data_IF_015924284136
#
_entry.id   IF_015924284136
#
_cell.length_a   1.000
_cell.length_b   1.000
_cell.length_c   1.000
_cell.angle_alpha   90.00
_cell.angle_beta   90.00
_cell.angle_gamma   90.00
#
_symmetry.space_group_name_H-M   'P 1'
#
loop_
_entity.id
_entity.type
_entity.pdbx_description
1 polymer ?
#
# COMPACT_ATOMS: atom_id res chain seq x y z
N UNK A 1 -4.32 -46.41 -5.07
CA UNK A 1 -4.24 -45.71 -3.94
C UNK A 1 -3.39 -44.47 -4.12
N UNK A 2 -4.52 -43.81 -3.87
CA UNK A 2 -4.45 -42.17 -4.11
C UNK A 2 -3.97 -41.40 -2.77
N UNK A 3 -2.09 -41.39 -2.82
CA UNK A 3 -1.29 -40.04 -2.51
C UNK A 3 -1.99 -39.66 -0.94
N UNK A 4 -0.64 -39.74 -0.31
CA UNK A 4 -0.26 -38.99 0.78
C UNK A 4 -1.35 -38.09 1.06
N UNK A 5 -1.80 -37.40 2.18
CA UNK A 5 -2.17 -36.56 2.63
C UNK A 5 -1.74 -35.05 2.62
N UNK A 6 -1.94 -34.16 1.62
CA UNK A 6 -1.82 -33.05 1.43
C UNK A 6 -1.81 -32.17 3.15
N UNK A 7 -0.38 -32.67 3.70
CA UNK A 7 -0.89 -31.75 5.14
C UNK A 7 -0.60 -30.06 4.84
N UNK A 8 -2.03 -29.85 4.70
CA UNK A 8 -2.13 -28.37 5.21
C UNK A 8 -1.18 -27.64 5.78
N UNK A 9 0.18 -26.80 5.70
CA UNK A 9 0.83 -26.72 6.71
C UNK A 9 0.68 -24.66 7.37
N UNK A 10 -0.54 -24.67 7.90
CA UNK A 10 -0.66 -23.79 8.83
C UNK A 10 0.40 -23.11 8.83
N UNK A 11 1.27 -22.09 8.40
CA UNK A 11 2.34 -21.78 8.74
C UNK A 11 3.48 -21.22 7.24
N UNK A 12 3.04 -21.78 6.23
CA UNK A 12 3.86 -21.09 5.08
C UNK A 12 3.06 -20.11 4.34
N UNK A 13 4.62 -19.19 3.47
CA UNK A 13 4.56 -18.15 2.97
C UNK A 13 2.77 -17.95 2.02
N UNK A 14 2.50 -17.32 2.07
CA UNK A 14 1.18 -16.88 0.78
C UNK A 14 1.66 -16.13 -0.10
N UNK A 15 1.57 -16.35 -1.92
CA UNK A 15 1.58 -15.32 -2.62
C UNK A 15 0.48 -14.76 -2.78
N UNK A 16 0.64 -13.02 -1.95
CA UNK A 16 0.07 -12.18 -1.87
C UNK A 16 0.02 -10.87 -3.55
N UNK A 17 -1.23 -11.11 -4.22
CA UNK A 17 -0.87 -10.41 -4.89
C UNK A 17 -0.55 -8.73 -4.53
N UNK A 18 -0.01 -8.10 -5.29
CA UNK A 18 0.25 -6.50 -5.15
C UNK A 18 -0.35 -5.84 -6.30
N UNK A 19 -1.12 -4.92 -6.11
CA UNK A 19 -1.48 -4.20 -7.10
C UNK A 19 -0.89 -3.62 -7.78
N UNK A 20 -0.09 -2.51 -7.05
CA UNK A 20 1.33 -1.72 -7.29
C UNK A 20 2.53 -1.58 -6.11
N UNK A 21 3.52 -1.02 -6.57
CA UNK A 21 4.52 -0.34 -5.11
C UNK A 21 5.53 0.46 -5.93
N UNK A 22 6.15 0.57 -4.63
CA UNK A 22 7.31 2.11 -5.09
C UNK A 22 8.11 1.47 -6.01
N UNK A 23 8.46 0.22 -5.91
CA UNK A 23 9.20 -0.76 -6.94
C UNK A 23 8.69 -1.03 -8.38
N UNK A 24 7.61 -1.04 -8.27
CA UNK A 24 6.89 -1.83 -9.56
C UNK A 24 5.38 -1.39 -9.50
N UNK A 25 5.08 -0.79 -10.26
CA UNK A 25 3.94 -0.12 -10.91
C UNK A 25 3.03 -1.15 -11.49
N UNK A 26 3.40 -1.86 -11.85
CA UNK A 26 2.66 -3.52 -12.64
C UNK A 26 2.43 -4.13 -11.79
N UNK A 27 1.27 -5.14 -11.52
CA UNK A 27 1.14 -5.65 -10.54
C UNK A 27 1.98 -6.76 -10.73
N UNK A 28 2.25 -7.91 -9.31
CA UNK A 28 2.78 -8.76 -9.28
C UNK A 28 2.76 -9.51 -7.59
N UNK A 29 3.72 -10.42 -7.50
CA UNK A 29 3.26 -11.00 -6.26
C UNK A 29 4.48 -11.14 -5.24
N UNK A 30 4.62 -10.98 -3.88
CA UNK A 30 5.14 -11.13 -3.07
C UNK A 30 4.80 -12.29 -1.99
N UNK A 31 5.87 -12.93 -1.45
CA UNK A 31 5.71 -13.52 -0.32
C UNK A 31 5.49 -12.97 0.88
N UNK A 32 4.19 -13.23 1.76
CA UNK A 32 3.81 -12.73 2.77
C UNK A 32 3.92 -14.07 4.01
N UNK A 33 3.47 -13.65 4.89
CA UNK A 33 3.26 -14.30 5.86
C UNK A 33 1.46 -13.85 6.65
N UNK A 34 0.79 -14.56 6.77
CA UNK A 34 -0.65 -14.33 7.36
C UNK A 34 -1.05 -15.99 8.11
N UNK A 35 -0.30 -16.06 8.90
CA UNK A 35 -0.89 -17.71 10.02
C UNK A 35 -1.56 -17.15 11.03
N UNK A 36 -2.14 -17.85 11.71
CA UNK A 36 -3.09 -18.01 13.08
C UNK A 36 -1.85 -16.81 14.60
N UNK A 37 -0.78 -16.43 14.15
CA UNK A 37 -0.21 -16.05 15.34
C UNK A 37 -0.31 -14.30 15.27
N UNK A 38 -0.05 -13.84 16.42
CA UNK A 38 -0.42 -12.40 16.78
C UNK A 38 0.67 -11.61 16.33
N UNK A 39 1.48 -11.98 15.56
CA UNK A 39 2.68 -11.16 15.19
C UNK A 39 2.35 -11.03 13.78
N UNK A 40 1.28 -11.71 12.89
CA UNK A 40 1.03 -11.90 11.35
C UNK A 40 -0.19 -10.60 11.28
N UNK A 41 -0.28 -10.05 10.41
CA UNK A 41 0.15 -9.95 8.77
C UNK A 41 1.24 -9.69 9.00
N UNK A 42 1.96 -10.28 8.06
CA UNK A 42 3.99 -9.70 7.59
C UNK A 42 3.82 -9.26 6.00
N UNK A 43 3.71 -8.22 5.98
CA UNK A 43 3.49 -7.08 4.60
C UNK A 43 4.58 -6.88 4.07
N UNK A 44 5.06 -7.08 3.03
CA UNK A 44 6.47 -6.92 2.46
C UNK A 44 6.02 -6.63 0.43
N UNK A 45 7.07 -5.40 0.32
CA UNK A 45 7.41 -5.38 -1.13
C UNK A 45 8.19 -6.45 -1.72
N UNK A 46 9.07 -7.13 -1.29
CA UNK A 46 9.57 -8.37 -2.01
C UNK A 46 9.25 -9.37 -0.97
N UNK A 47 9.76 -10.73 -1.18
CA UNK A 47 9.28 -11.65 -0.41
C UNK A 47 10.04 -12.22 1.19
N UNK A 48 9.34 -12.25 1.87
CA UNK A 48 9.94 -11.73 3.28
C UNK A 48 10.56 -13.46 3.56
N UNK A 49 10.23 -14.16 2.98
CA UNK A 49 11.58 -14.97 3.16
C UNK A 49 13.19 -14.99 2.51
N UNK A 50 14.03 -14.13 2.62
CA UNK A 50 15.15 -14.67 1.85
C UNK A 50 16.04 -13.51 2.33
N UNK A 51 17.06 -12.74 1.46
CA UNK A 51 17.96 -11.71 1.66
C UNK A 51 17.66 -10.34 1.97
N UNK A 52 16.15 -10.52 1.42
CA UNK A 52 15.78 -9.17 1.15
C UNK A 52 14.82 -8.44 2.25
N UNK A 53 14.84 -9.05 3.34
CA UNK A 53 14.31 -8.58 4.91
C UNK A 53 13.73 -7.49 5.09
N UNK A 54 14.70 -6.17 4.06
CA UNK A 54 14.74 -5.05 4.05
C UNK A 54 13.36 -4.52 3.93
N UNK A 55 12.41 -4.74 3.05
CA UNK A 55 10.99 -4.48 2.43
C UNK A 55 9.75 -4.88 2.94
N UNK A 56 9.73 -4.76 4.19
CA UNK A 56 8.62 -5.02 5.62
C UNK A 56 8.20 -3.81 5.34
N UNK A 57 6.80 -3.77 5.31
CA UNK A 57 6.07 -2.55 5.34
C UNK A 57 4.69 -2.72 6.61
N UNK A 58 4.92 -3.81 7.25
CA UNK A 58 3.72 -3.69 8.19
C UNK A 58 4.20 -5.03 8.72
N UNK A 59 3.72 -5.10 10.13
CA UNK A 59 3.75 -6.36 11.12
C UNK A 59 2.93 -5.74 12.70
N UNK A 60 2.85 -6.88 13.10
CA UNK A 60 1.71 -6.79 14.76
C UNK A 60 2.45 -7.19 15.80
N UNK A 61 1.98 -7.30 16.97
CA UNK A 61 2.55 -7.81 17.85
C UNK A 61 3.52 -7.07 18.48
N UNK A 62 3.71 -5.81 18.38
CA UNK A 62 4.91 -4.73 18.63
C UNK A 62 6.05 -5.42 18.65
N UNK A 63 6.46 -6.43 17.35
CA UNK A 63 7.45 -7.11 16.70
C UNK A 63 8.80 -6.23 16.95
N UNK A 64 10.10 -6.92 16.94
CA UNK A 64 11.09 -6.30 16.66
C UNK A 64 12.24 -6.57 15.83
N UNK A 65 11.47 -7.58 14.92
CA UNK A 65 11.71 -8.23 13.87
C UNK A 65 11.78 -7.34 12.47
N UNK A 66 12.56 -7.40 11.48
CA UNK A 66 12.06 -6.97 10.12
C UNK A 66 12.43 -5.78 9.85
N UNK A 67 13.03 -4.80 10.97
CA UNK A 67 12.49 -3.51 11.15
C UNK A 67 13.53 -2.45 10.48
N UNK A 68 14.05 -2.78 9.25
CA UNK A 68 15.12 -2.14 8.78
C UNK A 68 14.07 -1.33 8.24
N UNK A 69 13.11 -1.76 7.53
CA UNK A 69 12.92 -0.19 6.73
C UNK A 69 12.11 0.95 7.87
N UNK A 70 11.70 0.41 9.35
CA UNK A 70 11.32 1.20 10.04
C UNK A 70 12.39 2.04 10.78
N UNK A 71 12.34 3.49 10.55
CA UNK A 71 13.44 4.98 11.24
C UNK A 71 14.53 4.92 10.19
N UNK A 72 14.43 4.44 9.27
CA UNK A 72 15.44 4.84 7.94
C UNK A 72 14.88 6.24 8.04
N UNK A 73 15.95 7.07 8.03
CA UNK A 73 15.58 8.26 7.76
C UNK A 73 14.50 9.44 8.29
N UNK A 74 14.27 8.76 9.76
CA UNK A 74 13.07 8.56 10.55
C UNK A 74 12.18 8.79 10.48
N UNK A 75 11.61 7.52 9.22
CA UNK A 75 10.56 7.35 8.62
C UNK A 75 9.75 6.06 9.78
N UNK A 76 8.48 6.55 9.87
CA UNK A 76 7.18 5.66 10.64
C UNK A 76 7.09 4.51 9.70
N UNK A 77 5.80 3.87 10.08
CA UNK A 77 4.85 2.77 8.80
C UNK A 77 3.58 3.17 9.23
N UNK A 78 2.64 3.36 8.40
CA UNK A 78 1.14 3.49 8.33
C UNK A 78 0.50 2.84 7.58
N UNK A 79 -0.90 2.62 7.94
CA UNK A 79 -1.76 2.14 6.90
C UNK A 79 -3.16 2.82 6.53
N UNK A 80 -3.05 2.89 5.35
CA UNK A 80 -4.58 3.85 4.85
C UNK A 80 -5.43 2.76 4.48
N UNK A 81 -6.63 2.71 4.61
CA UNK A 81 -7.95 2.54 3.56
C UNK A 81 -8.47 3.11 2.84
N UNK A 82 -9.24 2.36 1.66
CA UNK A 82 -10.45 3.05 0.62
C UNK A 82 -11.02 2.31 0.40
N UNK A 83 -12.53 2.50 -0.02
CA UNK A 83 -13.25 2.47 -0.70
C UNK A 83 -12.79 2.24 -2.63
N UNK A 84 -13.65 1.21 -3.30
CA UNK A 84 -12.77 1.27 -4.43
C UNK A 84 -13.80 2.38 -5.19
N UNK A 85 -14.38 3.23 -4.82
CA UNK A 85 -14.97 4.22 -5.32
C UNK A 85 -13.87 5.07 -5.46
N UNK A 86 -12.89 5.14 -6.10
CA UNK A 86 -11.63 5.86 -6.20
C UNK A 86 -12.57 7.45 -7.11
N UNK A 87 -11.87 8.45 -6.28
CA UNK A 87 -12.27 9.46 -6.57
C UNK A 87 -12.34 9.65 -8.25
N UNK A 88 -13.16 9.81 -9.13
CA UNK A 88 -12.93 9.79 -10.27
C UNK A 88 -12.07 11.59 -10.76
N UNK A 89 -10.78 10.86 -11.28
CA UNK A 89 -9.91 11.22 -11.49
C UNK A 89 -10.39 12.85 -11.91
N UNK A 90 -10.32 13.98 -11.12
CA UNK A 90 -10.66 15.18 -11.60
C UNK A 90 -9.34 15.38 -12.55
N UNK A 91 -9.77 15.23 -14.05
CA UNK A 91 -8.80 15.64 -15.11
C UNK A 91 -9.54 16.25 -15.24
N UNK A 92 -8.80 18.00 -14.96
CA UNK A 92 -9.51 19.47 -15.02
C UNK A 92 -10.92 18.90 -16.44
N UNK A 93 -11.78 20.06 -16.29
CA UNK A 93 -12.71 20.82 -17.49
C UNK A 93 -12.32 22.20 -17.54
N UNK A 94 -11.98 22.59 -19.26
CA UNK A 94 -12.40 22.60 -20.04
C UNK A 94 -11.45 22.92 -21.18
N UNK A 95 -12.14 22.85 -22.75
CA UNK A 95 -11.32 23.47 -23.56
C UNK A 95 -12.24 25.11 -23.77
N UNK A 96 -11.66 26.12 -23.21
CA UNK A 96 -12.41 27.47 -23.47
C UNK A 96 -12.76 27.29 -25.27
N UNK A 97 -13.95 27.26 -25.42
CA UNK A 97 -14.40 27.62 -26.98
C UNK A 97 -14.68 29.11 -26.95
N UNK A 98 -13.40 30.04 -27.95
CA UNK A 98 -14.11 30.92 -28.35
C UNK A 98 -14.59 31.17 -29.59
N UNK A 99 -15.46 31.17 -30.33
CA UNK A 99 -15.81 31.90 -31.40
C UNK A 99 -15.93 32.80 -31.63
N UNK A 100 -15.87 33.90 -32.41
CA UNK A 100 -15.17 33.89 -33.62
C UNK A 100 -14.77 35.61 -33.55
N UNK A 101 -14.09 36.33 -34.55
CA UNK A 101 -13.73 37.35 -35.07
C UNK A 101 -12.35 37.76 -36.20
N UNK A 102 -11.74 36.83 -37.19
CA UNK A 102 -11.48 37.93 -38.45
C UNK A 102 -9.57 38.97 -37.91
N UNK A 103 -9.24 37.81 -38.87
CA UNK A 103 -7.99 38.64 -39.26
C UNK A 103 -6.16 37.84 -38.96
N UNK A 104 -6.01 36.90 -40.43
CA UNK A 104 -4.95 37.24 -41.15
C UNK A 104 -3.60 36.48 -40.34
N UNK A 105 -3.28 35.13 -40.65
CA UNK A 105 -2.30 34.93 -40.69
C UNK A 105 -0.74 34.80 -41.19
N UNK A 106 -0.05 34.66 -40.98
CA UNK A 106 0.51 33.68 -41.60
C UNK A 106 1.69 32.51 -40.62
N UNK A 107 1.61 30.71 -41.34
CA UNK A 107 2.09 29.93 -40.90
C UNK A 107 3.58 29.69 -40.42
N UNK A 108 3.42 28.92 -39.49
CA UNK A 108 4.87 28.45 -38.34
C UNK A 108 3.95 27.34 -38.15
N UNK A 109 5.07 26.09 -38.84
CA UNK A 109 5.39 24.80 -39.22
C UNK A 109 5.15 23.99 -37.41
N UNK A 110 3.99 22.99 -37.37
CA UNK A 110 3.95 22.35 -36.12
C UNK A 110 5.05 21.94 -35.44
N UNK A 111 4.63 22.59 -34.38
CA UNK A 111 6.13 21.63 -33.42
C UNK A 111 5.17 20.45 -32.92
N UNK A 112 5.92 19.31 -33.34
CA UNK A 112 6.12 18.53 -32.85
C UNK A 112 5.59 18.01 -31.28
N UNK A 113 4.80 18.08 -31.12
CA UNK A 113 4.18 18.19 -29.40
C UNK A 113 4.96 16.46 -28.80
N UNK A 114 6.35 17.03 -27.91
CA UNK A 114 6.73 16.05 -27.25
C UNK A 114 5.62 15.46 -26.36
N UNK A 115 5.18 14.49 -26.54
CA UNK A 115 4.14 13.60 -25.30
C UNK A 115 5.14 12.87 -24.55
N UNK A 116 6.33 13.83 -23.81
CA UNK A 116 7.19 13.27 -22.76
C UNK A 116 7.09 13.98 -21.67
N UNK A 117 6.03 14.22 -21.23
CA UNK A 117 5.79 15.04 -19.42
C UNK A 117 5.78 13.58 -18.86
N UNK A 118 6.92 12.52 -18.54
CA UNK A 118 7.47 11.45 -17.80
C UNK A 118 7.38 12.45 -16.42
N UNK A 119 6.15 12.11 -15.80
CA UNK A 119 5.84 12.79 -14.20
C UNK A 119 7.00 11.94 -13.35
N UNK A 120 7.61 13.55 -12.99
CA UNK A 120 9.08 13.17 -12.76
C UNK A 120 8.91 13.44 -10.70
N UNK A 121 7.52 13.31 -10.63
CA UNK A 121 7.32 12.28 -9.77
C UNK A 121 7.25 11.68 -8.57
N UNK A 122 7.55 13.12 -7.89
CA UNK A 122 8.30 13.02 -6.71
C UNK A 122 6.32 12.62 -5.75
N UNK A 123 6.70 11.51 -5.22
CA UNK A 123 5.76 11.07 -4.08
C UNK A 123 5.34 11.70 -3.09
N UNK A 124 4.94 12.58 -2.64
CA UNK A 124 4.77 13.45 -1.15
C UNK A 124 3.89 12.98 -0.81
N UNK A 125 2.94 12.31 -0.87
CA UNK A 125 1.62 12.15 -0.28
C UNK A 125 1.07 10.49 -0.44
N UNK A 126 0.01 10.19 0.13
CA UNK A 126 -0.80 9.15 -0.38
C UNK A 126 -2.16 9.72 -1.21
N UNK A 127 -1.71 11.41 -1.59
CA UNK A 127 -3.01 11.56 -2.26
C UNK A 127 -2.76 11.09 -3.55
N UNK A 128 -1.08 11.33 -3.90
CA UNK A 128 0.00 10.39 -5.01
C UNK A 128 -0.35 9.44 -5.81
N UNK A 129 -0.76 8.40 -4.81
CA UNK A 129 -0.73 7.32 -5.18
C UNK A 129 -2.21 7.07 -5.33
N UNK A 130 -2.24 5.93 -6.88
CA UNK A 130 -2.96 5.62 -7.39
C UNK A 130 -4.26 6.18 -7.13
N UNK A 131 -4.41 7.86 -7.36
CA UNK A 131 -5.45 8.45 -7.54
C UNK A 131 -5.59 8.82 -6.31
N UNK A 132 -5.46 8.61 -4.89
CA UNK A 132 -5.37 8.65 -3.50
C UNK A 132 -7.29 8.69 -3.15
N UNK A 133 -7.55 9.18 -2.22
CA UNK A 133 -8.59 8.80 -1.60
C UNK A 133 -8.74 7.48 -0.28
N UNK A 134 -7.25 7.64 0.34
CA UNK A 134 -6.32 6.95 1.54
C UNK A 134 -6.70 7.69 2.46
N UNK A 135 -7.83 6.67 3.36
CA UNK A 135 -8.00 6.76 5.13
C UNK A 135 -6.94 6.01 5.92
N UNK A 136 -5.72 7.30 6.27
CA UNK A 136 -5.19 6.78 7.41
C UNK A 136 -5.22 6.03 8.69
N UNK A 137 -5.17 5.05 8.81
CA UNK A 137 -6.01 4.01 10.09
C UNK A 137 -5.26 3.77 11.32
N UNK A 138 -3.87 3.44 10.56
CA UNK A 138 -3.04 2.93 11.82
C UNK A 138 -1.48 3.50 11.19
N UNK A 139 -0.65 4.13 12.47
CA UNK A 139 0.43 3.95 12.49
C UNK A 139 1.84 3.84 13.58
N UNK A 140 2.78 3.98 13.07
CA UNK A 140 3.82 3.31 14.29
C UNK A 140 5.01 4.64 14.05
N UNK A 141 5.51 5.02 15.02
CA UNK A 141 5.99 6.11 15.15
C UNK A 141 7.49 5.47 14.83
N UNK A 142 8.44 6.38 13.70
CA UNK A 142 9.95 6.08 13.74
C UNK A 142 10.72 5.92 14.42
N UNK A 143 10.14 5.91 15.45
CA UNK A 143 10.69 6.18 17.15
C UNK A 143 10.42 5.04 18.12
N UNK A 144 9.32 4.75 17.80
CA UNK A 144 8.76 3.79 18.79
C UNK A 144 9.57 2.55 18.90
N UNK A 145 10.57 2.19 18.37
CA UNK A 145 11.46 0.73 17.93
C UNK A 145 10.80 -0.61 17.99
N UNK A 146 9.30 -0.46 17.90
CA UNK A 146 8.48 -1.88 17.47
C UNK A 146 7.85 -1.87 15.93
N UNK A 147 7.14 -2.58 15.63
CA UNK A 147 5.86 -2.64 14.57
C UNK A 147 4.37 -2.20 15.60
N UNK A 148 3.43 -2.39 14.61
CA UNK A 148 2.25 -1.80 15.21
C UNK A 148 1.90 -2.90 16.66
N UNK A 149 1.43 -2.52 17.66
CA UNK A 149 0.63 -2.48 18.66
C UNK A 149 -0.53 -3.90 18.51
N UNK A 150 -1.17 -3.64 17.44
CA UNK A 150 -2.27 -3.92 17.63
C UNK A 150 -2.03 -5.31 16.97
N UNK A 151 -2.83 -6.55 17.46
CA UNK A 151 -3.01 -8.23 16.82
C UNK A 151 -3.85 -8.44 16.41
N UNK A 152 -5.04 -8.10 15.61
CA UNK A 152 -5.94 -8.20 15.08
C UNK A 152 -6.40 -8.22 13.64
N UNK A 153 -4.83 -8.59 13.25
CA UNK A 153 -4.33 -9.41 12.11
C UNK A 153 -5.54 -7.94 10.76
N UNK A 154 -5.30 -6.55 10.88
CA UNK A 154 -5.55 -6.15 9.82
C UNK A 154 -7.29 -5.82 9.76
N UNK A 155 -8.00 -6.38 10.54
CA UNK A 155 -9.21 -6.14 10.93
C UNK A 155 -9.90 -4.84 11.60
N UNK A 156 -9.22 -3.78 11.89
CA UNK A 156 -9.33 -3.04 12.32
C UNK A 156 -9.99 -2.54 14.26
N UNK A 157 -9.89 -3.65 14.91
CA UNK A 157 -10.67 -3.44 15.89
C UNK A 157 -10.30 -3.30 17.44
N UNK A 158 -8.42 -3.06 17.42
CA UNK A 158 -7.83 -2.24 18.00
C UNK A 158 -7.74 -0.70 18.00
N UNK A 159 -8.25 -0.10 19.29
CA UNK A 159 -7.50 1.47 18.86
C UNK A 159 -6.38 1.56 19.96
N UNK A 160 -5.89 2.38 19.64
CA UNK A 160 -4.77 3.28 20.67
C UNK A 160 -4.02 4.21 20.28
N UNK A 161 -3.20 5.14 20.99
CA UNK A 161 -2.56 6.51 21.01
C UNK A 161 -3.43 7.07 21.83
N UNK A 162 -3.21 8.49 22.09
CA UNK A 162 -3.91 9.16 22.90
C UNK A 162 -4.66 10.28 21.51
N UNK A 163 -6.09 10.16 21.93
CA UNK A 163 -6.94 10.55 21.60
C UNK A 163 -7.07 12.16 21.65
N UNK A 164 -6.30 13.33 21.06
CA UNK A 164 -6.79 14.34 21.21
C UNK A 164 -6.81 15.55 19.69
N UNK A 165 -8.10 15.66 19.63
CA UNK A 165 -8.34 16.42 18.48
C UNK A 165 -8.79 16.26 17.15
N UNK A 166 -9.46 15.73 16.76
CA UNK A 166 -10.91 15.58 15.53
C UNK A 166 -9.70 15.48 14.14
N UNK A 167 -9.31 14.36 14.07
CA UNK A 167 -8.19 14.20 13.04
C UNK A 167 -8.48 14.61 11.70
N UNK A 168 -7.34 15.15 11.36
CA UNK A 168 -7.49 15.29 9.58
C UNK A 168 -6.88 14.13 8.58
N UNK A 169 -6.71 14.34 7.06
CA UNK A 169 -5.99 13.94 6.08
C UNK A 169 -4.91 13.01 6.66
N UNK A 170 -3.98 14.35 7.45
CA UNK A 170 -2.67 14.74 7.41
C UNK A 170 -1.93 13.83 8.52
N UNK A 171 -2.71 13.09 9.12
CA UNK A 171 -1.96 12.68 11.26
C UNK A 171 -1.04 11.20 10.94
N UNK A 172 -0.78 11.22 9.90
CA UNK A 172 0.26 10.05 9.32
C UNK A 172 1.92 10.73 9.55
N UNK A 173 1.96 11.98 9.55
CA UNK A 173 3.15 12.82 9.77
C UNK A 173 3.48 12.81 11.45
N UNK A 174 2.83 12.12 12.22
CA UNK A 174 3.44 12.81 13.63
C UNK A 174 4.40 11.41 13.92
N UNK A 175 5.20 12.35 15.21
CA UNK A 175 5.42 10.87 16.46
C UNK A 175 5.34 9.96 16.87
N UNK A 176 3.91 9.93 16.51
CA UNK A 176 3.09 9.24 17.76
C UNK A 176 2.59 7.71 16.83
N UNK A 177 2.57 7.03 17.80
CA UNK A 177 2.30 5.63 17.82
C UNK A 177 0.26 5.76 17.90
N UNK A 178 -0.16 5.29 16.51
CA UNK A 178 -1.61 5.25 17.13
C UNK A 178 -2.23 4.68 16.02
N UNK A 179 -3.74 3.67 16.56
CA UNK A 179 -4.87 3.37 15.68
C UNK A 179 -5.62 3.54 15.82
N UNK A 180 -6.75 3.76 15.10
CA UNK A 180 -8.12 4.00 15.24
C UNK A 180 -9.28 2.58 14.61
N UNK A 181 -10.51 2.56 14.80
CA UNK A 181 -10.90 1.67 14.44
C UNK A 181 -11.47 1.65 13.16
N UNK A 182 -11.65 0.70 12.34
CA UNK A 182 -12.27 0.54 11.08
C UNK A 182 -13.08 -0.62 10.39
N UNK A 183 -14.05 -0.44 10.10
CA UNK A 183 -14.95 -1.35 9.70
C UNK A 183 -14.46 -2.19 8.51
N UNK A 184 -14.06 -3.63 8.65
CA UNK A 184 -13.48 -4.13 8.01
C UNK A 184 -14.13 -4.45 6.53
N UNK A 185 -15.52 -4.37 6.47
CA UNK A 185 -16.75 -4.38 5.89
C UNK A 185 -16.33 -3.11 4.19
N UNK A 186 -16.53 -1.86 5.10
CA UNK A 186 -16.20 -0.96 4.12
C UNK A 186 -14.76 -0.51 4.00
N UNK A 187 -13.43 -1.84 3.65
CA UNK A 187 -12.60 -1.44 3.09
C UNK A 187 -12.57 -2.80 2.11
N UNK A 188 -11.96 -1.59 0.57
CA UNK A 188 -11.27 -2.31 -0.96
C UNK A 188 -10.29 -2.78 -0.80
N UNK A 189 -9.34 -1.31 -0.36
CA UNK A 189 -7.85 -1.49 -0.88
C UNK A 189 -7.29 -1.01 0.76
N UNK A 190 -5.84 -1.43 0.64
CA UNK A 190 -5.09 -1.03 1.80
C UNK A 190 -3.91 -0.45 1.32
N UNK A 191 -3.29 0.50 1.22
CA UNK A 191 -2.22 1.17 1.34
C UNK A 191 -1.37 0.95 2.59
N UNK A 192 -0.33 0.29 2.88
CA UNK A 192 1.15 0.51 3.25
C UNK A 192 2.07 1.19 2.79
N UNK A 193 2.52 1.88 3.78
CA UNK A 193 3.77 3.03 3.51
C UNK A 193 4.60 3.56 4.61
N UNK A 194 5.75 3.43 4.30
CA UNK A 194 6.55 4.42 5.58
C UNK A 194 6.22 5.92 5.13
N UNK A 195 6.60 6.75 6.47
CA UNK A 195 5.97 8.59 6.41
C UNK A 195 6.38 9.08 5.68
N UNK A 196 7.49 8.86 4.63
CA UNK A 196 8.17 9.47 3.53
C UNK A 196 7.74 8.87 2.31
N UNK A 197 7.01 8.04 2.04
CA UNK A 197 6.63 7.26 0.99
C UNK A 197 7.93 6.76 0.41
N UNK A 198 8.88 6.71 1.11
CA UNK A 198 10.07 5.66 0.00
C UNK A 198 9.85 4.22 -0.38
N UNK A 199 8.76 3.68 0.43
CA UNK A 199 8.32 2.32 0.65
C UNK A 199 6.75 2.49 0.63
N UNK A 200 5.97 1.56 -0.55
CA UNK A 200 4.64 1.89 -0.12
C UNK A 200 4.43 0.76 -1.26
N UNK A 201 3.55 -0.38 -0.90
CA UNK A 201 2.56 -0.59 -1.71
C UNK A 201 1.04 -0.49 -1.50
N UNK A 202 0.06 -1.32 -2.53
CA UNK A 202 -1.19 -0.96 -2.97
C UNK A 202 -1.87 -2.79 -2.87
N UNK A 203 -2.41 -3.23 -2.36
CA UNK A 203 -3.20 -4.52 -2.27
C UNK A 203 -5.10 -4.54 -1.57
N UNK A 204 -5.39 -5.33 -2.04
CA UNK A 204 -7.13 -5.85 -1.98
C UNK A 204 -6.90 -6.02 -0.83
N UNK A 205 -8.12 -5.76 -0.06
CA UNK A 205 -8.47 -6.68 1.07
C UNK A 205 -8.42 -7.86 0.94
N UNK A 206 -8.60 -8.70 0.00
CA UNK A 206 -8.59 -10.23 0.00
C UNK A 206 -7.45 -10.52 -0.15
N UNK A 207 -6.43 -9.90 -0.76
CA UNK A 207 -4.89 -10.22 -0.56
C UNK A 207 -4.47 -10.10 0.56
N UNK A 208 -4.97 -9.39 1.52
CA UNK A 208 -4.32 -9.04 3.13
C UNK A 208 -4.70 -10.15 3.90
N UNK A 209 -5.78 -11.21 3.04
CA UNK A 209 -6.44 -12.19 4.24
C UNK A 209 -6.36 -13.55 3.81
N UNK A 210 -5.48 -13.69 2.52
CA UNK A 210 -5.04 -14.83 2.03
C UNK A 210 -4.18 -15.69 3.58
N UNK A 211 -4.53 -17.20 3.47
CA UNK A 211 -3.75 -17.75 4.19
C UNK A 211 -3.03 -18.32 3.43
N UNK A 212 -1.85 -18.80 3.75
CA UNK A 212 -0.87 -20.24 3.38
C UNK A 212 -2.00 -21.39 2.64
N UNK A 213 -1.70 -21.31 1.54
CA UNK A 213 -2.65 -22.78 0.58
C UNK A 213 -1.45 -23.11 -0.06
N UNK A 214 -0.93 -24.53 -0.07
CA UNK A 214 0.26 -24.77 -1.17
C UNK A 214 0.18 -24.57 -2.54
N UNK A 215 -1.54 -24.61 -2.95
CA UNK A 215 -1.27 -24.71 -4.05
C UNK A 215 -2.35 -23.28 -5.28
N UNK A 216 -1.05 -22.83 -6.29
CA UNK A 216 -1.41 -22.04 -7.68
C UNK A 216 -1.15 -21.22 -7.67
N UNK A 217 0.76 -21.19 -8.02
CA UNK A 217 1.32 -20.57 -8.45
C UNK A 217 0.85 -20.41 -9.77
N UNK A 218 0.42 -19.67 -11.06
CA UNK A 218 -0.30 -19.93 -12.34
C UNK A 218 1.29 -20.81 -12.79
N UNK A 219 0.83 -22.15 -13.27
CA UNK A 219 2.09 -22.35 -14.07
C UNK A 219 1.82 -21.91 -15.24
N UNK A 220 3.07 -20.83 -16.17
CA UNK A 220 2.93 -20.20 -17.50
C UNK A 220 3.40 -21.68 -18.10
N UNK A 221 2.39 -22.17 -18.13
CA UNK A 221 2.61 -23.25 -19.67
C UNK A 221 2.99 -22.89 -20.55
N UNK A 222 4.55 -21.83 -21.01
CA UNK A 222 4.17 -21.33 -22.54
C UNK A 222 4.32 -22.90 -23.50
N UNK A 223 3.52 -23.11 -24.66
CA UNK A 223 3.20 -23.78 -25.62
C UNK A 223 3.93 -22.95 -26.62
#
# INVERSE_FOLDING_TARGET
VATKEACFLIGDPVHAPIEMSSIKTEPYHALWYNRPYEEDPWVSLLNHTGTDDYMVVYGENSKTGHMESLGQDGAGACVWVRTSSKPASVQAPAEVIVEDTEGTQPVQTPAEVNLEEESSGDIASPDDIDGGGWTAVRCVSSTEGTWHPATDNLYGLEEYGEDSRGYLFSDYKTDETWSRQWDIDDVDEFLFALTDFSQWLVATKEACFLIGDPVHAPIEMSS
#
